data_IF_018503766980
#
_entry.id   IF_018503766980
#
_cell.length_a   1.000
_cell.length_b   1.000
_cell.length_c   1.000
_cell.angle_alpha   90.00
_cell.angle_beta   90.00
_cell.angle_gamma   90.00
#
_symmetry.space_group_name_H-M   'P 1'
#
loop_
_entity.id
_entity.type
_entity.pdbx_description
1 polymer ?
#
# COMPACT_ATOMS: atom_id res chain seq x y z
N UNK A 1 -11.49 38.14 39.65
CA UNK A 1 -10.37 37.69 40.59
C UNK A 1 -9.32 36.60 39.56
N UNK A 2 -8.40 37.26 39.41
CA UNK A 2 -7.14 36.34 38.62
C UNK A 2 -6.32 36.38 39.43
N UNK A 3 -5.13 35.19 39.85
CA UNK A 3 -3.90 35.73 40.56
C UNK A 3 -2.77 35.66 39.09
N UNK A 4 -1.60 36.45 39.45
CA UNK A 4 -0.76 36.91 39.41
C UNK A 4 0.43 35.69 38.85
N UNK A 5 1.44 35.68 38.55
CA UNK A 5 2.52 35.03 38.48
C UNK A 5 3.76 35.26 39.42
N UNK A 6 4.65 34.21 39.87
CA UNK A 6 5.66 34.78 40.67
C UNK A 6 6.96 34.67 39.61
N UNK A 7 7.89 35.35 39.70
CA UNK A 7 8.73 35.38 39.05
C UNK A 7 10.19 34.37 38.89
N UNK A 8 11.03 35.26 38.23
CA UNK A 8 12.56 34.14 38.34
C UNK A 8 13.42 34.40 39.45
N UNK A 9 13.78 32.97 39.75
CA UNK A 9 15.63 33.54 40.38
C UNK A 9 16.62 32.79 39.47
N UNK A 10 17.30 33.47 39.44
CA UNK A 10 18.98 32.53 38.54
C UNK A 10 19.62 32.26 40.48
N UNK A 11 20.25 31.53 40.54
CA UNK A 11 21.70 30.96 41.45
C UNK A 11 22.40 29.83 40.93
N UNK A 12 24.02 30.09 39.63
CA UNK A 12 24.75 29.93 40.31
C UNK A 12 25.80 28.67 40.34
N UNK A 13 27.02 28.45 39.96
CA UNK A 13 27.93 27.76 39.40
C UNK A 13 28.39 27.20 40.87
N UNK A 14 29.06 25.97 40.91
CA UNK A 14 30.33 26.04 41.35
C UNK A 14 31.39 25.33 40.21
N UNK A 15 32.99 25.83 40.32
CA UNK A 15 34.03 25.63 39.63
C UNK A 15 34.74 24.89 41.04
N UNK A 16 35.76 24.27 40.29
CA UNK A 16 37.03 23.87 40.57
C UNK A 16 36.83 22.12 41.17
N UNK A 17 37.60 21.40 40.62
CA UNK A 17 39.41 21.32 40.72
C UNK A 17 40.10 19.92 40.31
N UNK A 18 40.99 20.53 39.02
CA UNK A 18 41.78 19.42 39.02
C UNK A 18 42.29 18.24 39.93
N UNK A 19 42.90 16.99 39.29
CA UNK A 19 44.38 16.17 38.97
C UNK A 19 44.13 14.71 40.08
N UNK A 20 44.92 14.10 38.70
CA UNK A 20 45.86 13.17 39.75
C UNK A 20 45.25 11.74 39.66
N UNK A 21 45.40 10.33 39.33
CA UNK A 21 46.87 9.61 39.44
C UNK A 21 46.51 8.39 39.06
N UNK A 22 47.28 7.88 37.74
CA UNK A 22 47.61 6.28 37.74
C UNK A 22 46.54 5.22 37.01
N UNK A 23 46.96 4.76 36.53
CA UNK A 23 48.18 3.32 35.69
C UNK A 23 47.24 2.43 35.03
N UNK A 24 48.11 2.33 33.44
CA UNK A 24 48.17 1.33 33.07
C UNK A 24 47.84 -0.14 33.33
N UNK A 25 46.80 -0.98 33.37
CA UNK A 25 47.05 -2.27 32.64
C UNK A 25 46.17 -3.06 32.81
N UNK A 26 45.72 -4.14 31.90
CA UNK A 26 45.22 -5.45 32.08
C UNK A 26 43.78 -5.44 31.38
N UNK A 27 43.23 -5.43 30.36
CA UNK A 27 42.80 -6.66 29.91
C UNK A 27 41.02 -6.92 29.98
N UNK A 28 40.94 -7.04 28.55
CA UNK A 28 39.44 -7.55 28.28
C UNK A 28 38.07 -7.43 28.52
N UNK A 29 37.59 -6.64 27.51
CA UNK A 29 35.98 -7.45 26.69
C UNK A 29 35.94 -6.58 25.89
N UNK A 30 36.63 -7.44 24.34
CA UNK A 30 36.12 -7.55 23.03
C UNK A 30 34.84 -7.66 23.55
N UNK A 31 33.61 -7.34 22.83
CA UNK A 31 32.13 -7.57 22.11
C UNK A 31 32.04 -6.97 20.78
N UNK A 32 32.52 -7.03 20.16
CA UNK A 32 32.01 -6.28 18.54
C UNK A 32 30.14 -6.32 18.71
N UNK A 33 29.55 -5.54 18.15
CA UNK A 33 28.40 -5.70 17.24
C UNK A 33 28.92 -4.20 16.13
N UNK A 34 28.82 -4.63 15.10
CA UNK A 34 28.97 -4.04 13.69
C UNK A 34 27.87 -3.80 13.68
N UNK A 35 27.66 -2.76 12.77
CA UNK A 35 26.87 -2.26 12.56
C UNK A 35 26.12 -2.87 11.05
N UNK A 36 25.30 -4.55 11.68
CA UNK A 36 24.76 -5.06 10.23
C UNK A 36 24.51 -4.47 8.84
N UNK A 37 25.22 -4.23 8.25
CA UNK A 37 24.66 -4.01 6.64
C UNK A 37 23.54 -3.62 6.66
N UNK A 38 22.94 -2.58 7.06
CA UNK A 38 21.54 -1.63 6.23
C UNK A 38 21.59 -1.63 5.19
N UNK A 39 21.26 -2.80 4.72
CA UNK A 39 20.89 -3.46 2.77
C UNK A 39 19.41 -2.22 2.81
N UNK A 40 19.66 -0.93 2.34
CA UNK A 40 18.92 -0.57 1.44
C UNK A 40 17.81 -1.66 0.72
N UNK A 41 16.22 -1.26 1.03
CA UNK A 41 15.70 -2.45 0.31
C UNK A 41 15.80 -2.35 -1.14
N UNK A 42 16.57 -3.87 -1.13
CA UNK A 42 16.77 -4.23 -2.94
C UNK A 42 15.01 -4.31 -3.61
N UNK A 43 14.75 -3.10 -4.32
CA UNK A 43 13.45 -4.02 -4.77
C UNK A 43 13.56 -4.94 -5.69
N UNK A 44 12.30 -6.09 -5.05
CA UNK A 44 11.87 -7.26 -5.72
C UNK A 44 10.58 -7.09 -6.49
N UNK A 45 11.12 -7.38 -8.21
CA UNK A 45 9.63 -7.58 -8.66
C UNK A 45 9.07 -8.80 -9.00
N UNK A 46 8.00 -9.42 -8.79
CA UNK A 46 7.65 -10.96 -9.55
C UNK A 46 6.70 -10.69 -10.36
N UNK A 47 7.01 -10.08 -11.50
CA UNK A 47 5.63 -10.54 -12.33
C UNK A 47 5.46 -11.67 -13.24
N UNK A 48 3.99 -11.88 -13.34
CA UNK A 48 4.14 -13.13 -13.95
C UNK A 48 3.70 -12.86 -15.25
N UNK A 49 3.94 -14.53 -16.00
CA UNK A 49 4.38 -13.59 -17.41
C UNK A 49 3.11 -13.67 -18.81
N UNK A 50 2.24 -13.87 -18.33
CA UNK A 50 0.92 -13.14 -18.53
C UNK A 50 0.34 -11.83 -17.96
N UNK A 51 1.12 -11.44 -17.04
CA UNK A 51 0.43 -9.89 -16.73
C UNK A 51 1.04 -8.53 -17.67
N UNK A 52 0.04 -7.93 -17.80
CA UNK A 52 0.41 -6.55 -18.83
C UNK A 52 0.65 -5.51 -17.79
N UNK A 53 2.16 -5.17 -17.72
CA UNK A 53 2.22 -4.14 -17.17
C UNK A 53 3.59 -2.78 -17.71
N UNK A 54 2.81 -1.46 -17.97
CA UNK A 54 3.25 -0.57 -18.43
C UNK A 54 4.73 -0.18 -18.02
N UNK A 55 5.31 0.33 -19.02
CA UNK A 55 6.74 0.96 -18.85
C UNK A 55 7.13 1.93 -17.53
N UNK A 56 5.76 2.59 -17.87
CA UNK A 56 5.59 4.13 -16.98
C UNK A 56 5.26 3.40 -15.99
N UNK A 57 5.16 2.63 -15.39
CA UNK A 57 4.48 1.94 -13.43
C UNK A 57 5.82 2.60 -12.35
N UNK A 58 5.66 3.13 -11.62
CA UNK A 58 6.69 3.27 -10.43
C UNK A 58 6.36 2.05 -9.49
N UNK A 59 6.97 1.01 -9.77
CA UNK A 59 7.38 0.30 -8.54
C UNK A 59 8.53 0.25 -7.88
N UNK A 60 8.03 0.25 -5.89
CA UNK A 60 9.31 0.15 -5.13
C UNK A 60 9.02 -1.05 -4.21
N UNK A 61 10.14 -1.24 -3.76
CA UNK A 61 10.10 -2.81 -2.95
C UNK A 61 10.22 -4.08 -3.15
N UNK A 62 9.20 -4.58 -2.85
CA UNK A 62 8.72 -6.19 -2.60
C UNK A 62 7.69 -6.11 -3.60
N UNK A 63 7.33 -6.37 -4.54
CA UNK A 63 6.31 -6.27 -5.21
C UNK A 63 6.01 -7.98 -5.91
N UNK A 64 4.86 -8.53 -6.14
CA UNK A 64 4.55 -9.58 -7.42
C UNK A 64 3.36 -9.53 -7.75
N UNK A 65 3.37 -9.41 -8.99
CA UNK A 65 1.70 -9.56 -9.45
C UNK A 65 1.53 -11.15 -10.43
N UNK A 66 0.26 -10.68 -9.99
CA UNK A 66 -0.32 -12.33 -10.64
C UNK A 66 -0.61 -12.30 -12.17
N UNK A 67 -1.19 -13.23 -12.15
CA UNK A 67 -1.34 -14.29 -13.44
C UNK A 67 -2.28 -13.19 -14.30
N UNK A 68 -2.42 -12.14 -15.49
CA UNK A 68 -3.63 -11.57 -16.24
C UNK A 68 -3.50 -10.16 -15.69
N UNK A 69 -2.88 -10.12 -14.53
CA UNK A 69 -3.46 -8.56 -13.98
C UNK A 69 -3.03 -7.45 -14.98
N UNK A 70 -3.83 -6.49 -14.41
CA UNK A 70 -3.15 -5.51 -16.29
C UNK A 70 -3.18 -3.70 -15.20
N UNK A 71 -1.77 -3.77 -15.40
CA UNK A 71 -1.43 -2.15 -14.92
C UNK A 71 -1.63 -1.10 -15.62
N UNK A 72 -2.06 -0.33 -15.70
CA UNK A 72 -2.02 1.50 -16.74
C UNK A 72 -0.74 2.13 -16.49
N UNK A 73 -0.36 2.73 -17.70
CA UNK A 73 0.64 3.78 -17.23
C UNK A 73 0.32 4.85 -16.14
N UNK A 74 1.93 4.83 -15.26
CA UNK A 74 1.46 6.30 -14.17
C UNK A 74 1.01 5.71 -12.75
N UNK A 75 0.69 4.70 -13.04
CA UNK A 75 0.62 3.12 -11.65
C UNK A 75 1.46 3.07 -10.68
N UNK A 76 1.46 4.10 -9.35
CA UNK A 76 2.18 3.54 -8.42
C UNK A 76 2.04 2.61 -7.51
N UNK A 77 3.23 1.73 -7.34
CA UNK A 77 2.91 1.09 -6.28
C UNK A 77 3.82 0.93 -5.58
N UNK A 78 3.49 0.91 -4.17
CA UNK A 78 5.29 1.38 -2.89
C UNK A 78 4.86 0.40 -2.01
N UNK A 79 5.71 -0.64 -2.08
CA UNK A 79 6.09 -1.49 -0.83
C UNK A 79 7.05 -0.67 -0.20
N UNK A 80 6.66 0.08 0.85
CA UNK A 80 7.25 0.91 1.37
C UNK A 80 8.29 0.07 2.91
N UNK A 81 7.09 -0.65 3.94
CA UNK A 81 7.72 -1.18 5.08
C UNK A 81 7.35 -2.48 4.75
N UNK A 82 6.65 -3.14 4.08
CA UNK A 82 6.15 -4.54 3.70
C UNK A 82 5.90 -5.00 2.40
N UNK A 83 5.75 -6.25 2.12
CA UNK A 83 5.63 -6.85 0.35
C UNK A 83 3.92 -6.03 -0.03
N UNK A 84 4.09 -6.17 -1.58
CA UNK A 84 2.71 -6.12 -2.20
C UNK A 84 2.26 -7.25 -2.53
N UNK A 85 1.54 -8.56 -2.23
CA UNK A 85 0.85 -9.37 -3.32
C UNK A 85 -0.01 -8.95 -3.86
N UNK A 86 -0.19 -8.87 -5.09
CA UNK A 86 -1.52 -8.74 -6.45
C UNK A 86 -2.06 -9.94 -7.05
N UNK A 87 -3.00 -10.32 -6.82
CA UNK A 87 -3.42 -11.51 -7.10
C UNK A 87 -3.75 -11.49 -9.14
N UNK A 88 -4.34 -12.17 -9.38
CA UNK A 88 -4.77 -13.01 -11.05
C UNK A 88 -5.78 -11.93 -11.21
N UNK A 89 -5.64 -11.69 -12.54
CA UNK A 89 -7.00 -11.22 -13.49
C UNK A 89 -7.10 -9.78 -12.41
N UNK A 90 -6.74 -8.83 -11.62
CA UNK A 90 -6.60 -7.33 -11.35
C UNK A 90 -6.67 -6.50 -12.66
N UNK A 91 -7.26 -5.59 -12.61
CA UNK A 91 -7.09 -4.07 -12.97
C UNK A 91 -6.95 -3.04 -12.42
N UNK A 92 -5.30 -2.67 -12.59
CA UNK A 92 -5.02 -1.27 -11.95
C UNK A 92 -5.08 -0.31 -13.20
N UNK A 93 -6.21 0.75 -13.47
CA UNK A 93 -6.19 2.00 -13.92
C UNK A 93 -4.71 2.72 -13.78
N UNK A 94 -5.28 3.97 -14.77
CA UNK A 94 -4.08 5.00 -14.59
C UNK A 94 -4.05 5.83 -13.36
N UNK A 95 -2.38 6.23 -12.77
CA UNK A 95 -2.72 6.84 -11.63
C UNK A 95 -3.11 6.71 -10.46
N UNK A 96 -3.34 5.24 -10.63
CA UNK A 96 -4.03 4.53 -8.88
C UNK A 96 -2.73 4.14 -8.27
N UNK A 97 -2.74 4.48 -6.88
CA UNK A 97 -1.68 4.87 -6.09
C UNK A 97 -2.05 4.20 -4.73
N UNK A 98 -0.88 2.61 -4.89
CA UNK A 98 -1.02 1.31 -4.12
C UNK A 98 -0.05 1.74 -3.08
N UNK A 99 0.05 1.75 -1.50
CA UNK A 99 0.90 2.17 -0.82
C UNK A 99 1.15 0.67 0.51
N UNK A 100 1.58 0.33 0.78
CA UNK A 100 1.95 -1.01 1.87
C UNK A 100 2.66 0.42 2.78
N UNK A 101 2.58 0.44 3.98
CA UNK A 101 3.44 1.45 5.27
C UNK A 101 3.74 0.61 6.66
N UNK A 102 2.58 -0.89 6.21
CA UNK A 102 3.29 -1.69 7.35
C UNK A 102 4.18 -2.63 6.87
N UNK A 103 4.49 -3.25 8.35
CA UNK A 103 5.47 -4.81 7.83
C UNK A 103 5.05 -5.58 7.45
N UNK A 104 3.87 -5.90 7.35
CA UNK A 104 2.66 -7.02 6.96
C UNK A 104 2.71 -6.97 5.58
N UNK A 105 2.40 -8.31 4.97
CA UNK A 105 2.54 -8.15 3.44
C UNK A 105 1.09 -7.48 3.77
N UNK A 106 0.56 -6.77 2.19
CA UNK A 106 -0.28 -6.39 1.92
C UNK A 106 -0.72 -7.11 0.45
N UNK A 107 -2.33 -7.67 1.09
CA UNK A 107 -2.36 -8.85 0.17
C UNK A 107 -3.63 -8.37 -0.37
N UNK A 108 -3.72 -8.56 -2.08
CA UNK A 108 -4.98 -8.01 -3.17
C UNK A 108 -5.19 -9.43 -3.33
N UNK A 109 -6.46 -9.64 -3.33
CA UNK A 109 -7.14 -11.15 -4.15
C UNK A 109 -7.19 -10.95 -5.59
N UNK A 110 -7.99 -11.98 -6.38
CA UNK A 110 -7.76 -11.78 -7.89
C UNK A 110 -9.56 -11.05 -8.21
N UNK A 111 -9.40 -10.65 -9.62
CA UNK A 111 -10.18 -9.93 -10.36
C UNK A 111 -10.45 -8.38 -9.52
N UNK A 112 -9.76 -8.00 -8.74
CA UNK A 112 -10.33 -6.94 -8.39
C UNK A 112 -9.76 -5.81 -9.18
N UNK A 113 -10.99 -4.31 -9.41
CA UNK A 113 -11.01 -3.34 -10.52
C UNK A 113 -10.38 -1.97 -9.41
N UNK A 114 -9.51 -1.42 -9.94
CA UNK A 114 -8.82 -0.31 -9.76
C UNK A 114 -8.91 0.66 -10.55
N UNK A 115 -10.09 1.52 -9.81
CA UNK A 115 -10.16 3.16 -11.06
C UNK A 115 -9.24 4.04 -11.35
N UNK A 116 -9.01 4.99 -12.46
CA UNK A 116 -8.38 6.17 -12.33
C UNK A 116 -8.14 6.79 -10.84
N UNK A 117 -6.80 7.38 -10.79
CA UNK A 117 -6.78 8.04 -9.24
C UNK A 117 -7.31 7.74 -8.39
N UNK A 118 -7.48 6.36 -7.80
CA UNK A 118 -7.58 6.02 -6.68
C UNK A 118 -6.23 5.45 -5.78
N UNK A 119 -6.42 5.79 -4.46
CA UNK A 119 -5.70 5.81 -3.02
C UNK A 119 -6.03 4.41 -2.17
N UNK A 120 -5.27 3.19 -2.47
CA UNK A 120 -5.21 2.07 -1.36
C UNK A 120 -4.34 1.80 -0.66
N UNK A 121 -4.70 2.03 0.63
CA UNK A 121 -3.22 1.91 1.51
C UNK A 121 -3.88 1.00 2.64
N UNK A 122 -4.91 -0.35 2.60
CA UNK A 122 -5.70 -1.09 2.84
C UNK A 122 -4.75 -2.10 3.20
N UNK A 123 -4.11 -3.15 4.78
CA UNK A 123 -3.38 -4.45 4.98
C UNK A 123 -4.06 -5.54 4.16
N UNK A 124 -5.61 -5.27 3.45
CA UNK A 124 -5.98 -6.62 2.94
C UNK A 124 -7.38 -6.35 2.17
N UNK A 125 -7.25 -6.41 0.88
CA UNK A 125 -8.51 -6.92 -0.28
C UNK A 125 -8.44 -7.90 -0.67
N UNK A 126 -10.15 -8.51 -0.63
CA UNK A 126 -9.92 -10.11 -1.13
C UNK A 126 -10.65 -10.10 -2.93
N UNK A 127 -11.38 -10.14 -2.96
CA UNK A 127 -11.52 -10.56 -3.85
C UNK A 127 -12.69 -9.79 -5.08
N UNK A 128 -12.83 -9.84 -6.21
CA UNK A 128 -14.06 -9.59 -6.77
C UNK A 128 -14.10 -8.06 -6.60
N UNK A 129 -13.47 -7.08 -6.08
CA UNK A 129 -13.77 -5.55 -5.62
C UNK A 129 -13.56 -4.65 -7.06
N UNK A 130 -14.62 -3.69 -6.06
CA UNK A 130 -14.36 -2.48 -6.99
C UNK A 130 -13.91 -1.39 -6.63
N UNK A 131 -13.02 -0.34 -6.86
CA UNK A 131 -12.82 0.89 -6.05
C UNK A 131 -13.02 1.77 -7.17
N UNK A 132 -13.66 3.21 -6.63
CA UNK A 132 -14.05 4.03 -7.75
C UNK A 132 -12.67 4.50 -8.15
N UNK A 133 -13.17 5.55 -8.77
CA UNK A 133 -12.55 6.92 -9.58
C UNK A 133 -12.28 7.48 -8.46
N UNK A 134 -10.83 8.03 -7.86
CA UNK A 134 -10.36 9.22 -6.70
C UNK A 134 -10.84 8.62 -5.57
N UNK A 135 -11.43 7.62 -5.48
CA UNK A 135 -11.27 6.98 -3.85
C UNK A 135 -10.22 6.81 -3.38
N UNK A 136 -10.49 6.74 -1.70
CA UNK A 136 -9.40 6.56 -0.82
C UNK A 136 -9.81 5.41 0.05
N UNK A 137 -8.91 4.73 0.17
CA UNK A 137 -9.39 3.69 1.38
C UNK A 137 -7.73 3.77 2.28
N UNK A 138 -8.22 4.19 3.73
CA UNK A 138 -7.46 4.12 4.44
C UNK A 138 -7.06 2.70 4.72
N UNK A 139 -5.61 2.64 5.74
CA UNK A 139 -4.92 1.58 5.85
C UNK A 139 -5.76 0.54 6.94
N UNK A 140 -6.40 1.28 8.09
CA UNK A 140 -7.66 0.69 9.14
C UNK A 140 -8.64 -0.15 8.58
N UNK A 141 -9.61 -0.24 7.10
CA UNK A 141 -10.04 -0.67 6.30
C UNK A 141 -9.18 -1.98 6.36
N UNK A 142 -10.42 -3.08 6.09
CA UNK A 142 -10.14 -4.38 5.26
C UNK A 142 -11.37 -4.54 4.45
N UNK A 143 -11.16 -4.82 3.52
CA UNK A 143 -11.88 -5.06 1.99
C UNK A 143 -12.39 -6.91 2.10
N UNK A 144 -12.98 -7.07 2.11
CA UNK A 144 -13.30 -8.81 2.07
C UNK A 144 -13.74 -8.84 0.39
N UNK A 145 -14.82 -9.41 -0.26
CA UNK A 145 -15.36 -9.94 -1.19
C UNK A 145 -16.31 -9.51 -1.80
N UNK A 146 -16.60 -8.86 -3.18
CA UNK A 146 -17.71 -8.12 -3.72
C UNK A 146 -17.68 -6.49 -3.11
N UNK A 147 -16.86 -6.23 -2.60
CA UNK A 147 -17.03 -4.61 -2.14
C UNK A 147 -17.20 -3.59 -3.43
N UNK A 148 -17.90 -2.84 -3.20
CA UNK A 148 -18.00 -1.62 -4.13
C UNK A 148 -17.70 -0.61 -3.39
N UNK A 149 -16.71 0.40 -3.94
CA UNK A 149 -16.35 1.50 -3.19
C UNK A 149 -16.53 2.73 -4.77
N UNK A 150 -17.70 3.70 -3.73
CA UNK A 150 -18.26 4.89 -5.43
C UNK A 150 -16.90 5.70 -5.79
N UNK A 151 -16.87 6.32 -6.61
CA UNK A 151 -16.34 7.35 -7.45
C UNK A 151 -15.89 8.38 -6.25
N UNK A 152 -14.78 8.93 -5.85
CA UNK A 152 -14.25 10.31 -4.76
C UNK A 152 -14.84 9.51 -3.48
N UNK A 153 -15.27 8.66 -3.10
CA UNK A 153 -15.46 8.04 -1.94
C UNK A 153 -14.04 8.10 -0.67
N UNK A 154 -14.26 8.65 0.55
CA UNK A 154 -13.16 8.38 1.51
C UNK A 154 -13.68 7.36 2.64
N UNK A 155 -12.88 6.65 2.47
CA UNK A 155 -12.98 5.15 3.68
C UNK A 155 -12.01 5.52 5.01
N UNK A 156 -12.26 6.11 5.50
CA UNK A 156 -11.44 6.40 6.69
C UNK A 156 -11.83 6.68 8.28
N UNK A 157 -12.09 5.06 8.88
CA UNK A 157 -12.52 4.60 9.90
C UNK A 157 -11.92 5.26 10.84
N UNK A 158 -11.99 5.58 12.09
CA UNK A 158 -11.47 5.67 13.33
C UNK A 158 -10.64 4.55 13.73
N UNK A 159 -11.42 3.34 13.89
CA UNK A 159 -10.89 2.05 14.05
C UNK A 159 -10.81 1.10 13.57
N UNK A 160 -9.58 -0.05 13.56
CA UNK A 160 -9.67 -0.95 12.59
C UNK A 160 -10.88 -1.71 12.26
N UNK A 161 -11.38 -1.42 11.40
CA UNK A 161 -12.61 -2.05 10.28
C UNK A 161 -12.52 -2.99 8.96
N UNK A 162 -13.26 -4.12 9.34
CA UNK A 162 -13.67 -4.69 8.50
C UNK A 162 -15.03 -4.80 7.68
N UNK A 163 -15.30 -4.53 6.47
CA UNK A 163 -16.13 -4.06 5.75
C UNK A 163 -16.70 -5.66 5.14
N UNK A 164 -17.81 -6.09 5.24
CA UNK A 164 -18.29 -7.42 5.23
C UNK A 164 -18.60 -7.56 3.63
N UNK A 165 -18.46 -8.66 2.80
CA UNK A 165 -18.85 -8.91 1.80
C UNK A 165 -20.29 -8.51 1.09
N UNK A 166 -20.22 -7.91 -0.06
CA UNK A 166 -21.13 -6.68 -0.76
C UNK A 166 -21.46 -6.15 -0.47
N UNK A 167 -20.85 -5.32 0.33
CA UNK A 167 -20.49 -3.90 0.90
C UNK A 167 -20.05 -2.68 -0.47
N UNK A 168 -21.98 -2.05 -0.55
CA UNK A 168 -21.18 -1.08 -2.04
C UNK A 168 -21.20 0.26 -0.53
N UNK A 169 -20.44 0.99 -0.65
CA UNK A 169 -19.81 2.47 -0.15
C UNK A 169 -20.16 3.46 -1.37
N UNK A 170 -21.04 4.57 -0.77
CA UNK A 170 -21.44 5.18 -2.18
C UNK A 170 -21.50 6.89 -0.89
N UNK A 171 -21.28 8.30 -1.63
CA UNK A 171 -21.58 9.53 -1.06
C UNK A 171 -20.64 10.10 -0.51
N UNK A 172 -20.26 11.58 -0.83
CA UNK A 172 -19.06 11.81 0.01
C UNK A 172 -19.80 11.94 1.79
N UNK A 173 -20.59 11.27 2.14
CA UNK A 173 -20.32 10.59 3.82
C UNK A 173 -20.14 9.10 3.80
N UNK A 174 -19.45 8.64 2.85
CA UNK A 174 -19.34 7.15 2.44
C UNK A 174 -20.47 6.44 3.29
N UNK A 175 -21.46 6.72 3.04
CA UNK A 175 -23.00 5.86 3.47
C UNK A 175 -22.63 3.83 3.19
N UNK A 176 -23.21 3.39 3.47
CA UNK A 176 -23.34 1.67 3.47
C UNK A 176 -24.25 1.60 3.02
N UNK A 177 -24.40 0.64 1.74
CA UNK A 177 -25.40 -0.40 1.20
C UNK A 177 -25.22 -1.74 1.07
N UNK A 178 -25.51 -2.44 1.51
CA UNK A 178 -25.36 -4.28 1.11
C UNK A 178 -25.81 -4.56 0.03
N UNK A 179 -25.11 -4.91 -1.18
CA UNK A 179 -25.63 -5.26 -2.47
C UNK A 179 -26.36 -6.72 -2.51
N UNK A 180 -27.41 -7.24 -2.61
CA UNK A 180 -27.92 -8.40 -2.54
C UNK A 180 -27.34 -9.67 -3.75
N UNK A 181 -26.39 -9.34 -4.13
CA UNK A 181 -25.30 -9.80 -5.13
C UNK A 181 -26.11 -10.58 -6.34
N UNK A 182 -27.51 -9.34 -6.67
CA UNK A 182 -27.90 -9.77 -7.63
C UNK A 182 -27.08 -8.87 -9.32
N UNK A 183 -26.84 -10.03 -9.67
CA UNK A 183 -26.00 -9.43 -11.03
C UNK A 183 -24.61 -9.76 -10.88
N UNK A 184 -24.41 -11.09 -9.50
CA UNK A 184 -22.73 -11.20 -9.86
C UNK A 184 -22.43 -12.24 -10.25
N UNK A 185 -22.64 -12.84 -11.44
CA UNK A 185 -22.47 -13.18 -12.80
C UNK A 185 -22.09 -12.69 -14.03
N UNK A 186 -23.18 -11.22 -14.15
CA UNK A 186 -23.01 -10.40 -15.08
C UNK A 186 -21.82 -9.25 -14.89
N UNK A 187 -21.82 -8.94 -13.70
CA UNK A 187 -20.33 -8.46 -13.51
C UNK A 187 -19.05 -9.13 -13.74
N UNK A 188 -19.07 -10.35 -12.63
CA UNK A 188 -17.82 -11.10 -13.24
C UNK A 188 -17.69 -11.36 -14.96
N UNK A 189 -18.87 -11.89 -15.65
CA UNK A 189 -18.72 -11.61 -17.20
C UNK A 189 -18.21 -10.51 -17.64
N UNK A 190 -18.66 -9.00 -17.21
CA UNK A 190 -18.46 -8.21 -17.46
C UNK A 190 -16.29 -7.54 -17.18
N UNK A 191 -16.71 -8.26 -15.77
CA UNK A 191 -14.98 -7.45 -15.13
C UNK A 191 -13.98 -8.59 -16.21
N UNK A 192 -14.30 -9.98 -16.65
CA UNK A 192 -13.85 -10.87 -17.22
C UNK A 192 -13.43 -10.34 -18.78
N UNK A 193 -14.50 -9.74 -19.56
CA UNK A 193 -14.07 -9.21 -20.94
C UNK A 193 -13.70 -7.69 -20.93
N UNK A 194 -13.95 -6.72 -19.75
CA UNK A 194 -13.03 -5.92 -19.45
C UNK A 194 -11.48 -6.12 -19.80
N UNK A 195 -11.19 -7.14 -18.80
CA UNK A 195 -9.68 -7.81 -18.34
C UNK A 195 -9.14 -8.64 -20.26
N UNK A 196 -9.79 -8.82 -20.70
CA UNK A 196 -9.69 -9.65 -22.50
C UNK A 196 -9.78 -8.46 -23.44
N UNK A 197 -10.38 -7.81 -23.11
CA UNK A 197 -10.07 -6.53 -23.92
C UNK A 197 -9.18 -5.50 -23.95
N UNK A 198 -8.67 -5.49 -22.30
CA UNK A 198 -7.41 -4.28 -22.27
C UNK A 198 -6.47 -5.17 -22.38
N UNK A 199 -5.91 -6.51 -21.92
CA UNK A 199 -5.26 -7.31 -22.73
C UNK A 199 -4.61 -7.56 -23.93
N UNK A 200 -5.83 -7.26 -24.71
CA UNK A 200 -5.92 -7.17 -26.30
C UNK A 200 -4.76 -5.67 -26.81
N UNK A 201 -5.81 -4.56 -26.05
CA UNK A 201 -5.47 -3.20 -26.39
C UNK A 201 -4.36 -2.76 -25.98
N UNK A 202 -3.91 -2.73 -24.99
CA UNK A 202 -3.04 -2.09 -23.69
C UNK A 202 -1.01 -2.53 -24.79
N UNK A 203 -0.98 -3.69 -25.11
CA UNK A 203 0.39 -3.95 -25.90
C UNK A 203 0.15 -2.86 -27.21
N UNK A 204 -0.76 -2.78 -28.11
CA UNK A 204 -1.15 -1.90 -29.49
C UNK A 204 -0.80 -0.37 -29.22
N UNK A 205 -1.01 0.20 -27.83
CA UNK A 205 -1.14 1.52 -27.64
C UNK A 205 0.36 2.07 -26.78
N UNK A 206 0.45 0.82 -25.72
CA UNK A 206 1.32 1.19 -24.70
C UNK A 206 3.26 0.57 -25.05
N UNK A 207 3.90 0.90 -24.23
CA UNK A 207 5.56 -0.06 -24.01
C UNK A 207 5.32 -0.84 -23.00
N UNK A 208 5.17 -1.71 -22.75
CA UNK A 208 5.44 -2.51 -22.05
C UNK A 208 6.31 -3.18 -20.94
N UNK A 209 6.80 -3.24 -20.03
CA UNK A 209 8.08 -4.08 -19.01
C UNK A 209 7.93 -5.61 -19.85
N UNK A 210 8.68 -5.94 -20.56
CA UNK A 210 9.21 -6.80 -20.53
C UNK A 210 9.62 -7.44 -19.76
N UNK A 211 8.63 -8.81 -19.36
CA UNK A 211 9.38 -9.91 -18.50
C UNK A 211 10.25 -10.70 -19.41
N UNK A 212 11.84 -10.32 -18.94
CA UNK A 212 12.73 -11.48 -19.32
C UNK A 212 12.51 -12.60 -18.72
N UNK A 213 11.79 -13.85 -19.53
CA UNK A 213 11.69 -14.70 -18.98
C UNK A 213 10.33 -15.93 -19.95
N UNK A 214 10.67 -15.91 -20.67
CA UNK A 214 10.11 -16.94 -21.38
C UNK A 214 10.72 -17.17 -22.85
#
# INVERSE_FOLDING_TARGET
>A
MRPAPPLLRRLIVPRIGKSSTFSSDSRQLALATRPTSGHAPHDKFTIHSKAVVCLDVDLKGDVTIGSGTIVHPKATIFAMAGPIVIGAGCIIEEAVIIVNRRKEVMRIGDSNLLEIGCRVECPSIGEMNTVGARARIHHTVRLTNYCSIGAGCMVVPSEDEVLDEYTVIYGPAAERRTWSGRGKIQEADLRQKHVEYLREMLPKFNRLRRTEGA
#
